data_IF_766189453754
#
_entry.id   IF_766189453754
#
_cell.length_a   1.000
_cell.length_b   1.000
_cell.length_c   1.000
_cell.angle_alpha   90.00
_cell.angle_beta   90.00
_cell.angle_gamma   90.00
#
_symmetry.space_group_name_H-M   'P 1'
#
loop_
_entity.id
_entity.type
_entity.pdbx_description
1 polymer ?
#
# COMPACT_ATOMS: atom_id res chain seq x y z
N UNK A 1 12.15 -1.22 -30.40
CA UNK A 1 11.06 -0.58 -29.67
C UNK A 1 11.51 0.55 -28.95
N UNK A 2 11.15 2.03 -28.97
CA UNK A 2 11.31 2.92 -27.90
C UNK A 2 10.28 2.47 -26.97
N UNK A 3 10.33 1.93 -25.22
CA UNK A 3 9.51 1.96 -24.66
C UNK A 3 9.07 3.38 -24.17
N UNK A 4 7.44 3.95 -24.30
CA UNK A 4 7.11 5.08 -24.20
C UNK A 4 6.37 4.84 -23.06
N UNK A 5 6.74 5.97 -22.19
CA UNK A 5 5.90 5.80 -21.11
C UNK A 5 5.68 7.42 -20.98
N UNK A 6 3.84 6.91 -20.50
CA UNK A 6 3.43 8.22 -19.72
C UNK A 6 3.98 8.27 -18.18
N UNK A 7 3.45 10.34 -17.86
CA UNK A 7 3.39 9.98 -16.59
C UNK A 7 1.95 10.40 -16.13
N UNK A 8 1.60 10.16 -14.98
CA UNK A 8 0.16 9.93 -14.41
C UNK A 8 0.37 10.05 -13.16
N UNK A 9 -1.03 10.70 -12.67
CA UNK A 9 -0.85 11.25 -11.28
C UNK A 9 -1.94 9.64 -11.01
N UNK A 10 -1.24 9.21 -9.80
CA UNK A 10 -2.56 8.47 -8.73
C UNK A 10 -2.21 8.99 -7.78
N UNK A 11 -3.90 9.04 -7.39
CA UNK A 11 -4.29 9.28 -6.33
C UNK A 11 -4.80 8.43 -5.39
N UNK A 12 -4.05 8.63 -4.08
CA UNK A 12 -4.37 7.51 -2.92
C UNK A 12 -4.88 8.01 -1.65
N UNK A 13 -5.86 7.93 -1.34
CA UNK A 13 -6.72 8.78 -0.20
C UNK A 13 -6.09 7.64 1.27
N UNK A 14 -5.41 8.22 2.03
CA UNK A 14 -5.34 7.85 3.36
C UNK A 14 -6.05 7.77 4.21
N UNK A 15 -7.15 8.17 4.19
CA UNK A 15 -8.65 7.79 5.02
C UNK A 15 -9.23 6.34 4.27
N UNK A 16 -9.01 6.22 3.15
CA UNK A 16 -9.82 4.48 2.93
C UNK A 16 -8.15 3.64 3.33
N UNK A 17 -7.01 4.38 3.22
CA UNK A 17 -6.36 3.30 3.72
C UNK A 17 -6.44 3.20 5.49
N UNK A 18 -6.66 3.95 6.27
CA UNK A 18 -7.26 3.35 7.42
C UNK A 18 -8.33 2.86 7.41
N UNK A 19 -9.33 3.20 6.78
CA UNK A 19 -10.76 2.14 6.83
C UNK A 19 -10.79 1.14 6.61
N UNK A 20 -10.12 0.50 5.52
CA UNK A 20 -8.79 -1.21 5.08
C UNK A 20 -8.34 -1.60 6.23
N UNK A 21 -7.28 -0.94 6.75
CA UNK A 21 -6.66 -1.28 8.21
C UNK A 21 -7.36 -1.80 9.49
N UNK A 22 -8.53 -0.74 9.52
CA UNK A 22 -9.13 -0.90 10.72
C UNK A 22 -10.22 -2.39 10.30
N UNK A 23 -10.90 -2.31 8.91
CA UNK A 23 -11.92 -3.45 8.63
C UNK A 23 -10.83 -5.00 8.88
N UNK A 24 -9.65 -4.91 8.22
CA UNK A 24 -9.08 -6.19 7.68
C UNK A 24 -8.69 -6.74 9.45
N UNK A 25 -8.42 -5.60 10.48
CA UNK A 25 -7.73 -5.86 11.54
C UNK A 25 -9.17 -6.45 12.43
N UNK A 26 -10.46 -6.03 11.98
CA UNK A 26 -11.34 -6.63 12.67
C UNK A 26 -11.99 -7.76 12.12
N UNK A 27 -11.94 -7.55 10.93
CA UNK A 27 -11.92 -9.37 10.34
C UNK A 27 -10.96 -10.54 11.00
N UNK A 28 -9.41 -9.62 10.68
CA UNK A 28 -8.49 -11.00 11.85
C UNK A 28 -8.78 -11.51 12.91
N UNK A 29 -9.24 -10.49 13.93
CA UNK A 29 -9.41 -10.73 15.30
C UNK A 29 -10.60 -11.39 15.30
N UNK A 30 -11.88 -11.44 14.46
CA UNK A 30 -13.32 -12.23 14.28
C UNK A 30 -12.97 -14.12 13.74
N UNK A 31 -12.20 -14.17 13.04
CA UNK A 31 -11.32 -14.98 12.55
C UNK A 31 -10.53 -15.73 13.46
N UNK A 32 -9.87 -14.93 14.13
CA UNK A 32 -8.83 -16.14 15.34
C UNK A 32 -9.58 -16.55 16.27
N UNK A 33 -8.96 -17.55 16.75
CA UNK A 33 -9.29 -18.19 18.14
C UNK A 33 -9.33 -17.23 19.60
N UNK A 34 -10.48 -17.25 20.36
CA UNK A 34 -10.35 -16.40 21.63
C UNK A 34 -9.02 -16.43 22.55
N UNK A 35 -8.76 -17.35 22.77
CA UNK A 35 -7.07 -17.42 23.42
C UNK A 35 -6.31 -16.79 22.53
N UNK A 36 -6.51 -16.42 21.36
CA UNK A 36 -4.98 -15.95 20.22
C UNK A 36 -5.37 -14.59 19.43
N UNK A 37 -6.78 -14.06 19.93
CA UNK A 37 -7.08 -13.17 19.15
C UNK A 37 -6.01 -12.08 19.50
N UNK A 38 -5.94 -11.38 18.60
CA UNK A 38 -5.19 -10.25 17.98
C UNK A 38 -6.21 -8.79 18.75
N UNK A 39 -5.29 -7.96 19.13
CA UNK A 39 -5.86 -6.37 19.13
C UNK A 39 -6.34 -5.94 18.18
N UNK A 40 -7.30 -5.24 18.16
CA UNK A 40 -8.30 -4.59 17.24
C UNK A 40 -7.75 -3.39 16.85
N UNK A 41 -7.09 -2.72 15.40
CA UNK A 41 -6.77 -1.46 15.59
C UNK A 41 -7.85 -0.45 15.05
N UNK A 42 -7.67 0.62 16.15
CA UNK A 42 -9.02 1.35 15.97
C UNK A 42 -8.48 3.08 15.69
N UNK A 43 -9.66 4.33 15.75
CA UNK A 43 -9.49 5.27 15.46
C UNK A 43 -8.22 6.21 16.86
N UNK A 44 -8.34 5.38 18.19
CA UNK A 44 -7.71 5.81 19.12
C UNK A 44 -5.75 5.47 19.06
N UNK A 45 -5.65 4.42 17.66
CA UNK A 45 -4.61 4.77 16.91
C UNK A 45 -4.35 5.42 15.96
N UNK A 46 -4.90 7.02 15.77
CA UNK A 46 -4.84 7.30 14.56
C UNK A 46 -3.35 8.10 14.46
N UNK A 47 -2.84 8.16 15.56
CA UNK A 47 -1.05 8.81 15.46
C UNK A 47 -0.04 7.80 14.72
N UNK A 48 -0.57 7.07 15.44
CA UNK A 48 0.58 5.68 15.00
C UNK A 48 0.45 5.25 13.37
N UNK A 49 -1.33 5.32 13.23
CA UNK A 49 -1.56 5.32 11.60
C UNK A 49 -0.86 5.96 10.95
N UNK A 50 -1.12 6.94 11.02
CA UNK A 50 -0.19 8.44 10.21
C UNK A 50 1.48 7.89 10.05
N UNK A 51 2.01 7.77 11.30
CA UNK A 51 3.50 7.50 10.96
C UNK A 51 3.55 6.01 10.41
N UNK A 52 2.79 5.03 10.78
CA UNK A 52 2.96 4.00 9.48
C UNK A 52 2.18 3.86 8.15
N UNK A 53 1.32 4.76 8.00
CA UNK A 53 1.13 5.19 6.89
C UNK A 53 2.37 5.81 6.15
N UNK A 54 2.56 6.57 6.17
CA UNK A 54 4.28 7.27 5.64
C UNK A 54 5.45 6.35 5.68
N UNK A 55 5.77 5.95 6.87
CA UNK A 55 7.09 4.75 6.10
C UNK A 55 6.41 3.84 5.69
N UNK A 56 4.99 3.27 5.47
CA UNK A 56 4.85 2.14 4.07
C UNK A 56 4.83 3.08 2.93
N UNK A 57 4.35 3.84 2.32
CA UNK A 57 4.53 5.03 1.20
C UNK A 57 6.10 5.14 1.03
N UNK A 58 7.19 5.70 2.04
CA UNK A 58 8.75 5.55 1.66
C UNK A 58 9.11 4.28 1.40
N UNK A 59 8.47 2.98 1.94
CA UNK A 59 8.84 1.67 1.57
C UNK A 59 8.46 1.84 -0.06
N UNK A 60 6.91 2.57 -0.18
CA UNK A 60 6.62 1.35 -1.97
C UNK A 60 7.23 2.42 -2.79
N UNK A 61 7.80 4.07 -2.62
CA UNK A 61 7.89 4.60 -3.28
C UNK A 61 10.01 4.12 -3.56
N UNK A 62 10.81 3.28 -2.77
CA UNK A 62 11.45 3.12 -3.02
C UNK A 62 11.86 1.93 -3.88
N UNK A 63 10.53 0.69 -3.48
CA UNK A 63 10.21 -0.22 -4.06
C UNK A 63 10.06 -0.06 -5.86
N UNK A 64 9.54 1.04 -6.25
CA UNK A 64 8.99 1.18 -7.37
C UNK A 64 9.52 2.17 -7.74
N UNK A 65 10.58 2.71 -7.37
CA UNK A 65 11.44 4.25 -7.85
C UNK A 65 11.92 4.30 -9.14
N UNK A 66 11.78 3.48 -10.28
CA UNK A 66 12.18 3.23 -11.35
C UNK A 66 10.60 3.63 -12.26
N UNK A 67 9.36 3.20 -11.45
CA UNK A 67 8.08 3.83 -12.39
C UNK A 67 7.64 4.84 -11.34
N UNK A 68 8.10 5.93 -10.86
CA UNK A 68 8.24 7.00 -10.11
C UNK A 68 8.80 8.00 -10.37
N UNK A 69 8.01 9.41 -10.79
CA UNK A 69 8.38 10.59 -11.34
C UNK A 69 8.79 11.35 -10.14
N UNK A 70 10.18 10.97 -9.43
CA UNK A 70 10.70 11.93 -8.19
C UNK A 70 10.92 12.96 -8.28
N UNK A 71 10.69 13.93 -9.51
CA UNK A 71 10.57 15.30 -9.35
C UNK A 71 9.78 15.96 -8.61
N UNK A 72 8.37 15.22 -8.97
CA UNK A 72 7.61 15.50 -8.79
C UNK A 72 6.60 14.77 -7.01
N UNK A 73 6.90 14.02 -6.99
CA UNK A 73 6.98 13.31 -5.80
C UNK A 73 7.04 13.62 -4.28
N UNK A 74 5.99 14.35 -3.33
CA UNK A 74 5.97 14.74 -2.34
C UNK A 74 5.39 14.15 -1.43
N UNK A 75 6.38 13.27 -0.05
CA UNK A 75 5.49 12.48 0.56
C UNK A 75 5.44 13.21 1.95
N UNK A 76 6.34 14.35 1.65
CA UNK A 76 6.21 15.43 3.07
C UNK A 76 4.33 16.01 3.42
N UNK A 77 3.51 16.13 2.07
CA UNK A 77 2.39 16.33 2.54
C UNK A 77 1.51 15.95 3.37
N UNK A 78 0.65 16.43 4.29
CA UNK A 78 -0.26 16.07 5.65
C UNK A 78 -2.15 16.40 4.91
N UNK A 79 -1.73 16.34 3.75
CA UNK A 79 -3.09 16.15 2.91
C UNK A 79 -3.51 14.65 3.12
N UNK A 80 -4.85 14.82 2.97
CA UNK A 80 -5.66 13.22 3.15
C UNK A 80 -5.89 12.42 1.64
N UNK A 81 -5.24 12.90 0.86
CA UNK A 81 -4.92 12.62 -0.90
C UNK A 81 -3.74 12.99 -1.21
N UNK A 82 -3.13 11.75 -0.92
CA UNK A 82 -1.27 11.90 -1.54
C UNK A 82 -1.34 11.69 -3.14
N UNK A 83 -1.08 12.60 -3.82
CA UNK A 83 -0.73 12.26 -5.49
C UNK A 83 0.41 11.31 -5.47
N UNK A 84 0.83 10.20 -6.28
CA UNK A 84 2.01 9.58 -6.70
C UNK A 84 1.85 9.70 -8.00
N UNK A 85 3.23 10.17 -8.91
CA UNK A 85 3.41 10.39 -9.92
C UNK A 85 4.16 9.18 -10.64
N UNK A 86 3.65 8.70 -11.33
CA UNK A 86 3.71 7.18 -11.98
C UNK A 86 4.42 7.25 -13.26
N UNK A 87 5.16 6.57 -13.66
CA UNK A 87 5.90 6.76 -14.85
C UNK A 87 5.64 5.00 -15.39
N UNK A 88 4.23 4.97 -16.31
CA UNK A 88 3.63 3.94 -16.96
C UNK A 88 4.01 3.61 -18.37
N UNK A 89 4.40 2.61 -18.17
CA UNK A 89 4.20 2.19 -19.70
C UNK A 89 3.49 2.01 -20.81
N UNK A 90 3.38 2.41 -21.51
CA UNK A 90 2.19 2.63 -23.18
C UNK A 90 1.61 1.09 -23.06
N UNK A 91 2.51 0.07 -22.95
CA UNK A 91 1.53 -1.05 -22.75
C UNK A 91 1.35 -2.08 -21.81
N UNK A 92 0.88 -1.14 -20.27
CA UNK A 92 0.47 -1.47 -19.84
C UNK A 92 -1.16 -1.60 -19.88
N UNK A 93 -1.38 -2.96 -19.58
CA UNK A 93 -2.88 -3.26 -19.72
C UNK A 93 -4.12 -2.74 -18.83
N UNK A 94 -3.17 -2.86 -17.51
CA UNK A 94 -4.05 -2.34 -16.14
C UNK A 94 -4.92 -1.04 -16.72
N UNK A 95 -5.99 -0.57 -15.94
CA UNK A 95 -6.67 0.63 -15.91
C UNK A 95 -5.98 1.11 -14.33
N UNK A 96 -5.91 2.80 -14.71
CA UNK A 96 -5.65 3.59 -13.98
C UNK A 96 -5.88 3.13 -12.47
N UNK A 97 -7.36 2.97 -12.53
CA UNK A 97 -8.53 2.51 -11.02
C UNK A 97 -7.75 1.07 -10.74
N UNK A 98 -7.28 0.27 -11.19
CA UNK A 98 -6.59 -1.00 -10.92
C UNK A 98 -5.52 -0.77 -10.47
N UNK A 99 -4.58 0.09 -11.18
CA UNK A 99 -3.00 0.23 -10.64
C UNK A 99 -3.52 0.85 -9.18
N UNK A 100 -4.20 2.18 -9.01
CA UNK A 100 -4.41 3.12 -7.88
C UNK A 100 -4.87 1.46 -6.92
N UNK A 101 -6.13 0.78 -6.95
CA UNK A 101 -6.12 -0.39 -6.09
C UNK A 101 -5.18 -1.31 -5.81
N UNK A 102 -4.51 -1.80 -6.17
CA UNK A 102 -3.27 -3.14 -6.05
C UNK A 102 -1.90 -1.72 -5.23
N UNK A 103 -1.98 -0.26 -5.16
CA UNK A 103 -1.28 0.42 -4.74
C UNK A 103 -1.48 0.77 -3.11
N UNK A 104 -2.79 1.66 -3.40
CA UNK A 104 -3.77 1.32 -1.53
C UNK A 104 -3.34 -0.11 -1.07
N UNK A 105 -3.48 -1.30 -1.54
CA UNK A 105 -3.63 -2.62 -0.98
C UNK A 105 -2.02 -2.77 -0.62
N UNK A 106 -1.46 -2.51 -1.27
CA UNK A 106 0.08 -3.08 -0.91
C UNK A 106 0.58 -1.74 0.71
N UNK A 107 0.30 -0.53 -0.06
CA UNK A 107 0.45 0.79 1.43
C UNK A 107 -0.71 -0.42 2.64
N UNK A 108 -2.22 -0.73 2.86
CA UNK A 108 -2.65 -0.88 3.78
C UNK A 108 -1.86 -2.51 4.69
N UNK A 109 -1.45 -3.50 3.64
CA UNK A 109 -1.22 -4.76 4.07
C UNK A 109 0.22 -4.35 4.94
N UNK A 110 1.05 -3.44 4.08
CA UNK A 110 2.27 -2.74 4.30
C UNK A 110 2.12 -2.29 6.10
N UNK A 111 0.68 -1.77 6.64
CA UNK A 111 0.19 -0.62 7.59
C UNK A 111 0.37 -1.94 8.53
N UNK A 112 -0.38 -2.54 8.05
CA UNK A 112 -1.43 -3.81 8.61
C UNK A 112 0.01 -4.32 9.60
N UNK A 113 0.74 -4.92 8.70
CA UNK A 113 1.78 -6.15 9.07
C UNK A 113 2.80 -5.24 9.96
N UNK A 114 2.76 -3.72 10.36
CA UNK A 114 3.74 -2.99 11.05
C UNK A 114 2.87 -3.34 12.36
N UNK A 115 2.01 -3.08 12.14
CA UNK A 115 0.71 -2.95 13.26
C UNK A 115 1.05 -4.74 14.25
N UNK A 116 1.07 -5.46 13.33
CA UNK A 116 0.81 -6.70 14.22
C UNK A 116 2.30 -7.37 14.39
N UNK A 117 3.24 -6.63 14.17
CA UNK A 117 4.64 -6.98 13.89
C UNK A 117 5.11 -7.36 15.21
N UNK A 118 4.89 -7.08 16.62
CA UNK A 118 4.63 -8.35 17.89
C UNK A 118 4.50 -9.81 17.76
N UNK A 119 3.30 -9.78 16.40
CA UNK A 119 2.96 -11.54 16.19
C UNK A 119 3.82 -11.86 15.15
N UNK A 120 4.62 -12.42 14.88
CA UNK A 120 5.63 -12.62 13.85
C UNK A 120 4.70 -13.66 12.89
N UNK A 121 4.23 -14.73 13.00
CA UNK A 121 2.81 -15.54 12.03
C UNK A 121 1.87 -14.47 11.28
N UNK A 122 1.44 -13.68 12.52
CA UNK A 122 0.54 -12.59 11.06
C UNK A 122 1.06 -11.77 10.43
N UNK A 123 2.21 -11.17 11.08
CA UNK A 123 2.96 -10.13 10.20
C UNK A 123 2.98 -11.04 8.61
N UNK A 124 4.09 -11.91 8.86
CA UNK A 124 4.42 -12.71 8.27
C UNK A 124 3.85 -12.51 6.88
N UNK A 125 2.29 -13.57 7.18
CA UNK A 125 1.38 -13.67 6.33
C UNK A 125 0.75 -12.59 5.05
N UNK A 126 0.71 -11.91 6.51
CA UNK A 126 0.35 -10.34 5.56
C UNK A 126 1.49 -9.70 4.71
N UNK A 127 2.44 -10.06 5.35
CA UNK A 127 3.84 -9.65 4.26
C UNK A 127 3.64 -10.49 2.91
N UNK A 128 3.43 -11.69 3.15
CA UNK A 128 3.19 -12.54 2.01
C UNK A 128 2.08 -12.14 1.24
N UNK A 129 0.70 -11.94 1.42
CA UNK A 129 0.02 -11.11 0.53
C UNK A 129 0.66 -9.78 -0.15
N UNK A 130 0.95 -8.45 0.60
CA UNK A 130 1.86 -7.82 -0.08
C UNK A 130 2.87 -8.18 -1.16
N UNK A 131 4.07 -9.00 -0.65
CA UNK A 131 4.53 -9.40 -1.59
C UNK A 131 3.86 -9.59 -3.05
N UNK A 132 2.72 -11.01 -2.84
CA UNK A 132 1.80 -11.01 -4.40
C UNK A 132 1.20 -9.83 -5.08
N UNK A 133 0.72 -8.89 -4.17
CA UNK A 133 0.47 -7.31 -4.46
C UNK A 133 1.66 -6.99 -5.40
N UNK A 134 2.35 -6.89 -4.93
CA UNK A 134 3.79 -6.22 -5.61
C UNK A 134 4.15 -6.64 -6.50
N UNK A 135 3.78 -8.18 -6.71
CA UNK A 135 4.75 -9.00 -8.15
C UNK A 135 3.89 -8.32 -8.88
N UNK A 136 2.06 -8.47 -8.76
CA UNK A 136 0.93 -7.99 -9.46
C UNK A 136 1.45 -6.65 -10.22
N UNK A 137 1.64 -6.00 -9.82
CA UNK A 137 1.51 -4.61 -9.81
C UNK A 137 2.83 -4.92 -10.83
N UNK A 138 4.56 -4.79 -10.34
CA UNK A 138 5.92 -4.92 -11.32
C UNK A 138 5.23 -6.23 -13.00
N UNK A 139 4.46 -6.86 -12.72
CA UNK A 139 3.91 -7.55 -13.67
C UNK A 139 3.56 -6.58 -14.79
N UNK A 140 2.43 -5.58 -14.30
CA UNK A 140 1.62 -4.72 -15.28
C UNK A 140 2.55 -3.98 -15.43
N UNK A 141 3.67 -3.65 -15.02
CA UNK A 141 4.22 -2.44 -14.81
C UNK A 141 5.58 -2.83 -15.99
N UNK A 142 6.17 -3.51 -15.74
CA UNK A 142 7.39 -4.24 -16.70
C UNK A 142 6.81 -4.38 -18.07
N UNK A 143 5.42 -5.07 -18.26
CA UNK A 143 4.56 -5.67 -19.48
C UNK A 143 5.19 -7.67 -20.10
N UNK A 144 5.97 -7.84 -19.04
CA UNK A 144 6.07 -9.40 -18.99
C UNK A 144 4.63 -10.10 -19.09
#
# INVERSE_FOLDING_TARGET
>A
MKNTVRTVTIAIDTNEIKREVYAESACIALMTQESERPEIITDDNRKLMRVYIGEALVEFASRFCAFIDGSLLNLDSEDEILQIPMLIPESTRLSLQMIRRLIEKIISSAVLAMCYETNSELSQTITERRNSSIARLLVALIGI
#
